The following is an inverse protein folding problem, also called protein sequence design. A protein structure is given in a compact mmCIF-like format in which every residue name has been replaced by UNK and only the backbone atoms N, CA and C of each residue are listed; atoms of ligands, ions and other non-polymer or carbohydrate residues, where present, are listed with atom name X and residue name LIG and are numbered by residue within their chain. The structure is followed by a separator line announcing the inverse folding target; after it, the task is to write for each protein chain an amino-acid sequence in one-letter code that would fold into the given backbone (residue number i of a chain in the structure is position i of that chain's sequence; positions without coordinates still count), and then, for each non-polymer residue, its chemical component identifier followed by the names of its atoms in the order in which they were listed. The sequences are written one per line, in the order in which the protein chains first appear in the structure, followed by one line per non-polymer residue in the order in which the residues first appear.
data_IF_092110763356
#
_entry.id   IF_092110763356
#
_cell.length_a   1.000
_cell.length_b   1.000
_cell.length_c   1.000
_cell.angle_alpha   90.00
_cell.angle_beta   90.00
_cell.angle_gamma   90.00
#
_symmetry.space_group_name_H-M   'P 1'
#
loop_
_entity.id
_entity.type
_entity.pdbx_description
1 polymer ?
#
# COMPACT_ATOMS: atom_id res chain seq x y z
N UNK A 1 -38.97 26.41 -39.83
CA UNK A 1 -39.29 25.01 -39.23
C UNK A 1 -37.86 24.16 -40.19
N UNK A 2 -36.60 24.53 -39.30
CA UNK A 2 -36.06 24.03 -37.69
C UNK A 2 -37.06 22.36 -37.23
N UNK A 3 -36.47 21.59 -37.29
CA UNK A 3 -35.04 21.70 -35.80
C UNK A 3 -34.11 20.44 -36.19
N UNK A 4 -32.88 20.83 -36.27
CA UNK A 4 -31.71 20.41 -36.41
C UNK A 4 -31.34 19.90 -34.85
N UNK A 5 -30.82 18.79 -34.66
CA UNK A 5 -30.79 18.54 -32.60
C UNK A 5 -29.16 18.49 -33.17
N UNK A 6 -28.60 19.45 -32.86
CA UNK A 6 -27.08 19.34 -32.23
C UNK A 6 -26.95 19.18 -31.06
N UNK A 7 -26.17 17.88 -30.68
CA UNK A 7 -25.20 17.27 -28.96
C UNK A 7 -23.86 17.73 -28.94
N UNK A 8 -23.57 18.72 -28.85
CA UNK A 8 -22.57 19.00 -28.30
C UNK A 8 -22.67 19.70 -26.59
N UNK A 9 -21.97 18.79 -25.75
CA UNK A 9 -21.83 18.92 -24.29
C UNK A 9 -20.46 18.71 -23.94
N UNK A 10 -19.56 20.07 -23.70
CA UNK A 10 -18.52 19.70 -23.06
C UNK A 10 -18.47 19.57 -21.77
N UNK A 11 -17.99 19.71 -21.46
CA UNK A 11 -17.36 19.55 -19.22
C UNK A 11 -16.96 21.07 -19.13
N UNK A 12 -17.32 21.70 -18.49
CA UNK A 12 -17.22 22.73 -17.15
C UNK A 12 -16.63 22.33 -15.89
N UNK A 13 -16.13 22.95 -14.90
CA UNK A 13 -15.50 22.83 -13.80
C UNK A 13 -16.63 23.20 -12.92
N UNK A 14 -17.26 22.79 -12.16
CA UNK A 14 -17.68 23.50 -10.73
C UNK A 14 -16.61 23.30 -9.78
N UNK A 15 -16.07 24.86 -10.07
CA UNK A 15 -15.66 25.75 -8.62
C UNK A 15 -17.08 25.94 -7.44
N UNK A 16 -16.54 25.61 -6.49
CA UNK A 16 -17.45 25.34 -5.35
C UNK A 16 -17.46 26.87 -4.88
N UNK A 17 -17.75 28.00 -4.48
CA UNK A 17 -16.94 29.52 -4.09
C UNK A 17 -16.95 29.15 -2.43
N UNK A 18 -16.17 29.62 -2.06
CA UNK A 18 -15.65 29.42 -0.50
C UNK A 18 -16.35 31.29 -0.06
N UNK A 19 -17.54 31.32 0.76
CA UNK A 19 -17.89 32.23 1.46
C UNK A 19 -17.32 32.61 2.66
N UNK A 20 -16.23 33.69 2.10
CA UNK A 20 -15.33 34.10 3.71
C UNK A 20 -16.50 35.00 4.33
N UNK A 21 -17.42 34.77 5.25
CA UNK A 21 -18.15 35.20 6.29
C UNK A 21 -18.01 34.24 7.73
N UNK A 22 -17.51 35.28 8.77
CA UNK A 22 -17.05 35.27 10.16
C UNK A 22 -18.82 35.48 10.57
N UNK A 23 -19.23 34.32 11.15
CA UNK A 23 -20.34 34.19 11.97
C UNK A 23 -20.29 34.33 13.10
N UNK A 24 -20.97 34.81 14.07
CA UNK A 24 -20.44 34.51 15.73
C UNK A 24 -21.36 33.15 15.94
N UNK A 25 -20.66 33.14 17.19
CA UNK A 25 -21.29 31.83 18.26
C UNK A 25 -23.07 32.09 17.99
N UNK A 26 -23.95 31.72 18.78
CA UNK A 26 -24.89 31.52 19.12
C UNK A 26 -24.17 30.25 20.56
N UNK A 27 -24.45 31.07 21.52
CA UNK A 27 -24.79 30.30 23.31
C UNK A 27 -26.26 30.34 23.50
N UNK A 28 -26.46 28.95 23.47
CA UNK A 28 -27.61 28.73 24.35
C UNK A 28 -27.96 27.42 25.07
N UNK A 29 -27.88 27.35 26.27
CA UNK A 29 -28.18 26.09 27.20
C UNK A 29 -29.22 25.71 26.99
N UNK A 30 -29.38 24.17 27.39
CA UNK A 30 -30.22 23.32 27.63
C UNK A 30 -31.64 23.04 26.44
N UNK A 31 -31.16 22.21 26.25
CA UNK A 31 -32.76 20.69 25.57
C UNK A 31 -31.80 19.44 25.48
N UNK A 32 -32.71 18.53 26.02
CA UNK A 32 -33.60 17.35 26.68
C UNK A 32 -32.84 16.31 25.33
N UNK A 33 -32.44 15.20 26.11
CA UNK A 33 -31.63 13.75 26.13
C UNK A 33 -33.13 13.34 24.91
N UNK A 34 -32.97 13.08 24.10
CA UNK A 34 -33.41 12.41 22.87
C UNK A 34 -32.47 11.78 22.05
N UNK A 35 -32.03 10.30 21.85
CA UNK A 35 -31.50 9.79 20.73
C UNK A 35 -32.44 10.01 19.67
N UNK A 36 -31.32 10.79 19.12
CA UNK A 36 -31.62 10.91 17.38
C UNK A 36 -30.84 10.48 16.95
N UNK A 37 -30.76 9.23 16.29
CA UNK A 37 -29.22 8.83 15.30
C UNK A 37 -29.48 9.22 14.03
N UNK A 38 -28.40 9.91 13.27
CA UNK A 38 -28.00 10.23 12.42
C UNK A 38 -28.42 9.05 11.44
N UNK A 39 -28.69 9.30 10.12
CA UNK A 39 -29.23 8.73 8.81
C UNK A 39 -28.49 8.35 7.89
N UNK A 40 -26.89 8.33 8.41
CA UNK A 40 -26.11 8.10 7.45
C UNK A 40 -25.21 7.17 7.63
N UNK A 41 -24.80 7.44 9.24
CA UNK A 41 -24.18 6.16 9.89
C UNK A 41 -24.99 5.80 11.10
N UNK A 42 -25.26 4.52 10.87
CA UNK A 42 -26.31 3.79 12.32
C UNK A 42 -24.81 3.51 13.27
N UNK A 43 -23.71 4.57 13.75
CA UNK A 43 -22.79 4.88 14.78
C UNK A 43 -23.52 5.71 15.69
N UNK A 44 -23.45 5.09 16.98
CA UNK A 44 -23.80 5.97 18.49
C UNK A 44 -22.57 7.44 18.55
N UNK A 45 -23.17 8.42 17.99
CA UNK A 45 -22.69 9.71 18.08
C UNK A 45 -21.20 9.42 19.57
N UNK A 46 -20.37 8.83 19.53
CA UNK A 46 -19.48 8.87 20.13
C UNK A 46 -18.74 10.41 20.62
N UNK A 47 -19.05 10.75 22.12
CA UNK A 47 -18.88 11.62 22.80
C UNK A 47 -17.53 12.73 22.24
N UNK A 48 -17.31 13.03 21.22
CA UNK A 48 -16.17 13.87 21.49
C UNK A 48 -16.08 15.06 22.83
N UNK A 49 -15.88 14.90 23.79
CA UNK A 49 -15.63 15.53 25.43
C UNK A 49 -14.11 15.11 25.44
N UNK A 50 -13.58 16.13 25.54
CA UNK A 50 -12.26 16.22 26.33
C UNK A 50 -12.73 15.29 27.62
N UNK A 51 -12.30 14.20 28.08
CA UNK A 51 -12.13 13.68 29.43
C UNK A 51 -10.85 14.41 29.87
N UNK A 52 -11.49 15.87 30.92
CA UNK A 52 -10.19 15.95 31.84
C UNK A 52 -10.09 14.55 32.62
N UNK A 53 -8.51 14.27 32.91
CA UNK A 53 -8.15 13.09 33.30
C UNK A 53 -7.82 13.52 34.63
N UNK A 54 -9.19 13.58 35.56
CA UNK A 54 -9.15 13.54 36.95
C UNK A 54 -10.38 13.31 37.28
N UNK A 55 -11.17 11.98 36.59
CA UNK A 55 -12.43 11.50 37.63
C UNK A 55 -12.91 9.69 36.59
N UNK A 56 -12.08 9.12 36.50
CA UNK A 56 -12.38 8.07 36.11
C UNK A 56 -11.44 7.08 36.87
N UNK A 57 -12.16 6.23 37.55
CA UNK A 57 -10.96 5.42 38.38
C UNK A 57 -10.93 3.76 37.40
N UNK A 58 -9.45 3.87 37.11
CA UNK A 58 -8.65 2.97 35.93
C UNK A 58 -9.19 1.39 36.01
N UNK A 59 -8.94 0.87 37.63
CA UNK A 59 -8.38 -0.37 38.03
C UNK A 59 -9.92 -1.83 37.76
N UNK A 60 -10.79 -1.16 37.21
CA UNK A 60 -11.62 -2.54 36.86
C UNK A 60 -11.85 -2.59 35.54
N UNK A 61 -11.90 -1.08 34.36
CA UNK A 61 -12.19 -1.10 32.83
C UNK A 61 -11.43 -2.05 31.99
N UNK A 62 -10.20 -2.03 32.56
CA UNK A 62 -9.06 -2.79 31.67
C UNK A 62 -9.02 -4.25 31.78
N UNK A 63 -9.04 -4.58 32.65
CA UNK A 63 -9.24 -6.32 33.32
C UNK A 63 -10.31 -6.98 32.58
N UNK A 64 -11.35 -6.32 32.25
CA UNK A 64 -12.49 -7.12 31.72
C UNK A 64 -12.26 -6.60 30.14
N UNK A 65 -11.79 -5.72 29.57
CA UNK A 65 -11.71 -5.38 27.92
C UNK A 65 -10.34 -6.85 28.13
N UNK A 66 -9.08 -7.22 28.64
CA UNK A 66 -8.21 -8.07 28.21
C UNK A 66 -8.96 -9.34 28.25
N UNK A 67 -9.95 -9.51 29.29
CA UNK A 67 -10.31 -10.40 29.77
C UNK A 67 -10.89 -11.32 28.78
N UNK A 68 -12.44 -10.47 28.19
CA UNK A 68 -13.10 -10.98 27.16
C UNK A 68 -12.02 -10.83 25.36
N UNK A 69 -11.21 -9.89 25.24
CA UNK A 69 -9.90 -10.11 24.13
C UNK A 69 -9.46 -11.46 24.41
N UNK A 70 -8.91 -11.82 25.31
CA UNK A 70 -8.22 -13.32 25.64
C UNK A 70 -9.61 -14.32 25.20
N UNK A 71 -10.44 -14.38 25.68
CA UNK A 71 -11.81 -15.16 25.47
C UNK A 71 -11.89 -15.75 24.16
N UNK A 72 -11.96 -14.27 23.43
CA UNK A 72 -11.98 -14.76 21.82
C UNK A 72 -10.95 -15.05 21.07
N UNK A 73 -9.98 -14.25 21.75
CA UNK A 73 -9.05 -15.26 20.66
C UNK A 73 -8.83 -16.90 21.02
N UNK A 74 -9.11 -17.34 22.19
CA UNK A 74 -9.46 -18.89 22.31
C UNK A 74 -10.25 -19.23 21.42
N UNK A 75 -11.54 -18.64 21.38
CA UNK A 75 -12.04 -19.34 20.62
C UNK A 75 -12.05 -19.11 19.12
N UNK A 76 -11.38 -18.10 18.33
CA UNK A 76 -10.89 -18.18 17.26
C UNK A 76 -9.80 -18.61 16.99
N UNK A 77 -9.24 -19.43 17.73
CA UNK A 77 -7.77 -20.69 17.86
C UNK A 77 -6.51 -19.83 17.34
N UNK A 78 -6.92 -18.20 17.09
CA UNK A 78 -6.13 -17.13 16.59
C UNK A 78 -4.20 -17.43 16.96
N UNK A 79 -3.55 -17.89 16.64
CA UNK A 79 -1.99 -17.43 16.88
C UNK A 79 -1.13 -16.78 15.75
N UNK A 80 -1.72 -15.15 16.45
CA UNK A 80 -1.29 -14.23 15.80
C UNK A 80 -1.19 -13.63 16.99
N UNK A 81 -0.69 -11.69 16.74
CA UNK A 81 -0.54 -10.46 17.67
C UNK A 81 -2.04 -9.85 17.24
N UNK A 82 -2.98 -8.76 17.93
CA UNK A 82 -3.82 -7.77 17.60
C UNK A 82 -3.19 -6.80 17.78
N UNK A 83 -3.53 -5.77 16.78
CA UNK A 83 -3.30 -4.39 17.03
C UNK A 83 -3.00 -4.17 18.79
N UNK A 84 -4.21 -4.18 19.02
CA UNK A 84 -4.32 -4.10 20.67
C UNK A 84 -3.12 -4.46 22.07
N UNK A 85 -2.20 -5.34 21.21
CA UNK A 85 -1.28 -5.70 21.78
C UNK A 85 0.19 -5.04 21.74
N UNK A 86 0.28 -3.99 20.81
CA UNK A 86 1.34 -3.37 20.53
C UNK A 86 1.36 -1.78 21.53
N UNK A 87 2.68 -1.82 22.56
CA UNK A 87 2.03 -1.10 23.58
C UNK A 87 2.60 0.60 23.40
N UNK A 88 2.95 0.68 21.63
CA UNK A 88 3.53 1.90 21.06
C UNK A 88 2.59 2.71 20.46
N UNK A 89 2.51 3.67 19.76
CA UNK A 89 1.66 4.34 18.74
C UNK A 89 2.96 5.08 17.53
N UNK A 90 2.45 5.39 16.68
CA UNK A 90 3.62 5.18 15.65
C UNK A 90 3.70 6.24 15.57
N UNK A 91 3.35 7.32 16.02
CA UNK A 91 4.07 8.77 16.73
C UNK A 91 3.66 9.45 17.77
N UNK A 92 4.71 9.66 18.85
CA UNK A 92 4.43 10.49 20.45
C UNK A 92 4.24 11.79 19.76
N UNK A 93 4.23 12.27 18.89
CA UNK A 93 4.45 13.81 18.50
C UNK A 93 2.55 13.98 17.81
N UNK A 94 1.90 14.66 18.62
CA UNK A 94 0.69 15.67 17.80
C UNK A 94 0.73 15.58 16.31
N UNK A 95 -0.96 15.22 15.62
CA UNK A 95 -0.87 15.14 14.49
C UNK A 95 -0.45 16.78 13.79
N UNK A 96 -1.28 17.80 14.01
CA UNK A 96 -0.84 19.17 14.46
C UNK A 96 0.34 19.20 15.00
N UNK A 97 1.98 19.33 14.80
CA UNK A 97 3.10 19.71 15.99
C UNK A 97 3.34 21.26 15.55
N UNK A 98 3.38 22.27 16.65
CA UNK A 98 3.77 23.59 16.54
C UNK A 98 5.14 23.57 15.60
N UNK A 99 4.93 24.59 14.67
CA UNK A 99 6.19 24.79 13.52
C UNK A 99 7.31 24.95 14.59
N UNK A 100 8.47 23.71 13.80
CA UNK A 100 9.48 23.86 14.49
C UNK A 100 10.45 24.61 14.18
N UNK A 101 11.79 25.19 14.57
CA UNK A 101 12.36 26.02 13.78
C UNK A 101 13.58 24.84 13.30
N UNK A 102 13.77 25.56 12.31
CA UNK A 102 14.85 24.86 10.80
C UNK A 102 16.32 24.07 11.92
N UNK A 103 15.90 23.34 13.09
CA UNK A 103 17.41 22.58 13.37
C UNK A 103 18.40 21.83 12.14
N UNK A 104 19.77 22.38 12.34
CA UNK A 104 20.23 21.52 11.25
C UNK A 104 20.31 20.07 11.58
N UNK A 105 19.59 19.59 10.97
CA UNK A 105 19.46 17.84 11.19
C UNK A 105 20.57 17.21 10.07
N UNK A 106 21.28 17.23 10.16
CA UNK A 106 22.34 16.03 9.26
C UNK A 106 21.95 14.85 8.55
N UNK A 107 20.67 14.21 9.37
CA UNK A 107 20.32 13.26 8.43
C UNK A 107 19.54 13.13 7.05
N UNK A 108 19.39 14.57 6.28
CA UNK A 108 18.93 14.19 5.40
C UNK A 108 17.54 14.21 5.07
N UNK A 109 17.43 14.15 4.11
CA UNK A 109 15.32 13.51 3.41
C UNK A 109 15.42 12.19 3.54
N UNK A 110 13.84 12.06 3.68
CA UNK A 110 13.81 11.04 3.94
C UNK A 110 12.38 10.53 2.16
N UNK A 111 12.96 10.15 1.14
CA UNK A 111 12.30 10.29 -0.04
C UNK A 111 11.57 9.06 0.10
N UNK A 112 10.38 9.17 -0.50
CA UNK A 112 9.23 8.34 -0.34
C UNK A 112 8.64 8.26 -2.06
N UNK A 113 8.70 7.04 -2.15
CA UNK A 113 8.79 6.84 -3.83
C UNK A 113 7.26 5.57 -3.82
N UNK A 114 6.85 6.24 -4.18
CA UNK A 114 5.10 5.85 -4.47
C UNK A 114 5.09 5.29 -6.09
N UNK A 115 4.66 4.05 -6.32
CA UNK A 115 4.49 3.21 -7.30
C UNK A 115 3.11 2.88 -7.86
N UNK A 116 2.86 3.15 -8.46
CA UNK A 116 1.47 2.66 -8.92
C UNK A 116 1.01 0.95 -10.19
N UNK A 117 0.21 0.80 -9.68
CA UNK A 117 -0.18 -0.69 -10.66
C UNK A 117 -0.51 -0.51 -12.51
N UNK A 118 -0.74 -1.26 -12.96
CA UNK A 118 -1.30 -1.33 -14.42
C UNK A 118 -2.55 -0.72 -14.39
N UNK A 119 -2.69 0.03 -15.48
CA UNK A 119 -3.93 1.24 -15.79
C UNK A 119 -3.99 2.27 -14.12
N UNK A 120 -3.23 2.19 -12.93
CA UNK A 120 -3.14 3.68 -12.08
C UNK A 120 -3.00 4.41 -12.36
N UNK A 121 -3.67 5.71 -11.62
CA UNK A 121 -2.86 7.08 -11.46
C UNK A 121 -2.12 7.60 -10.32
N UNK A 122 -1.65 8.51 -10.81
CA UNK A 122 -0.85 9.64 -9.29
C UNK A 122 -2.30 9.61 -7.83
N UNK A 123 -3.24 9.89 -8.15
CA UNK A 123 -4.16 9.87 -7.53
C UNK A 123 -4.39 8.42 -6.62
N UNK A 124 -4.15 7.18 -6.83
CA UNK A 124 -4.94 6.29 -6.31
C UNK A 124 -3.43 5.75 -4.98
N UNK A 125 -2.28 6.05 -5.00
CA UNK A 125 -1.41 6.85 -3.79
C UNK A 125 -1.56 7.66 -3.02
N UNK A 126 -2.76 8.50 -3.24
CA UNK A 126 -3.19 10.01 -2.39
C UNK A 126 -2.93 9.55 -0.80
N UNK A 127 -3.97 8.74 -0.90
CA UNK A 127 -4.37 8.47 0.76
C UNK A 127 -3.61 7.81 1.63
N UNK A 128 -2.61 6.96 0.41
CA UNK A 128 -1.47 6.13 1.22
C UNK A 128 -0.60 7.29 1.92
N UNK A 129 -0.19 8.44 0.64
CA UNK A 129 0.66 9.39 0.95
C UNK A 129 0.26 10.01 2.55
N UNK A 130 -1.23 10.31 2.56
CA UNK A 130 -1.63 11.42 3.68
C UNK A 130 -1.62 10.78 4.90
N UNK A 131 -2.24 9.36 4.71
CA UNK A 131 -2.03 8.56 6.41
C UNK A 131 -0.55 8.62 6.94
N UNK A 132 0.51 8.41 5.64
CA UNK A 132 1.94 8.23 5.96
C UNK A 132 2.45 9.67 6.77
N UNK A 133 2.22 11.16 6.36
CA UNK A 133 2.53 12.15 6.22
C UNK A 133 1.95 12.50 7.93
N UNK A 134 0.69 11.79 8.27
CA UNK A 134 -0.25 11.68 9.60
C UNK A 134 0.20 11.11 10.40
N UNK A 135 1.25 9.58 10.18
CA UNK A 135 1.59 8.76 11.24
C UNK A 135 2.93 9.55 11.37
N UNK A 136 3.56 9.94 10.85
CA UNK A 136 5.01 10.79 11.17
C UNK A 136 4.64 12.03 11.23
N UNK A 137 3.99 12.83 11.66
CA UNK A 137 4.72 14.06 12.18
C UNK A 137 5.54 14.51 12.25
N UNK A 138 6.53 15.78 11.78
CA UNK A 138 7.68 16.48 12.07
C UNK A 138 8.73 15.31 11.14
N UNK A 139 8.28 14.59 10.70
CA UNK A 139 9.50 14.21 10.04
C UNK A 139 10.02 14.55 8.26
N UNK A 140 11.18 14.89 8.03
CA UNK A 140 11.23 15.57 6.45
C UNK A 140 11.24 14.33 5.97
N UNK A 141 9.41 13.99 4.92
CA UNK A 141 9.42 13.12 4.10
C UNK A 141 9.19 14.13 3.12
N UNK A 142 9.40 13.58 1.85
CA UNK A 142 9.67 14.18 0.68
C UNK A 142 8.68 12.94 -0.34
N UNK A 143 7.94 13.35 -1.23
CA UNK A 143 7.03 11.67 -1.87
C UNK A 143 6.97 12.46 -3.96
N UNK A 144 7.66 11.91 -4.07
CA UNK A 144 7.54 10.88 -5.56
C UNK A 144 6.25 10.00 -5.82
N UNK A 145 5.25 10.45 -6.75
CA UNK A 145 4.35 9.50 -7.23
C UNK A 145 4.41 9.34 -8.86
N UNK A 146 5.07 8.38 -9.21
CA UNK A 146 4.71 7.99 -10.44
C UNK A 146 3.69 8.31 -11.33
N UNK A 147 4.17 8.88 -12.58
CA UNK A 147 3.14 9.18 -13.72
C UNK A 147 2.53 8.25 -14.55
N UNK A 148 3.47 7.03 -15.17
CA UNK A 148 3.50 6.42 -16.75
C UNK A 148 2.73 5.05 -16.54
N UNK A 149 2.52 5.01 -17.99
CA UNK A 149 2.50 3.56 -18.33
C UNK A 149 3.28 3.18 -19.56
N UNK A 150 3.68 1.83 -19.58
CA UNK A 150 4.05 1.36 -21.00
C UNK A 150 4.71 -0.43 -20.49
N UNK A 151 5.56 -1.06 -21.27
CA UNK A 151 6.14 -2.44 -20.72
C UNK A 151 7.83 -2.24 -19.90
N UNK A 152 7.91 -3.36 -19.05
CA UNK A 152 8.47 -2.96 -18.07
C UNK A 152 9.82 -2.31 -18.11
N UNK A 153 10.72 -2.51 -18.95
CA UNK A 153 11.85 -1.85 -19.31
C UNK A 153 11.95 -0.58 -19.05
N UNK A 154 10.57 -0.02 -20.76
CA UNK A 154 10.69 1.58 -20.32
C UNK A 154 9.66 2.01 -19.58
N UNK A 155 9.30 1.45 -18.85
CA UNK A 155 8.93 2.10 -17.08
C UNK A 155 9.85 2.23 -16.25
N UNK A 156 10.39 1.33 -15.91
CA UNK A 156 11.79 1.05 -15.18
C UNK A 156 12.70 2.15 -15.23
N UNK A 157 12.90 2.66 -16.66
CA UNK A 157 14.23 3.64 -17.09
C UNK A 157 13.15 5.27 -16.84
N UNK A 158 12.10 4.87 -17.12
CA UNK A 158 11.23 5.82 -17.02
C UNK A 158 11.18 6.79 -15.53
N UNK A 159 10.74 5.63 -14.54
CA UNK A 159 10.39 5.48 -12.90
C UNK A 159 12.31 6.43 -12.34
N UNK A 160 13.01 5.25 -13.31
CA UNK A 160 14.55 5.94 -12.42
C UNK A 160 14.74 7.51 -13.17
N UNK A 161 14.85 7.95 -14.06
CA UNK A 161 14.89 9.35 -14.48
C UNK A 161 13.84 10.26 -13.80
N UNK A 162 12.37 10.08 -13.32
CA UNK A 162 11.73 10.75 -12.62
C UNK A 162 12.39 10.75 -11.25
N UNK A 163 12.86 9.74 -10.79
CA UNK A 163 13.60 9.91 -9.50
C UNK A 163 15.07 10.81 -9.45
N UNK A 164 15.70 10.83 -10.31
CA UNK A 164 16.91 11.44 -10.74
C UNK A 164 16.51 12.96 -10.54
N UNK A 165 15.71 12.96 -11.68
CA UNK A 165 14.93 14.17 -11.81
C UNK A 165 14.36 14.73 -10.97
N UNK A 166 13.41 14.30 -9.94
CA UNK A 166 12.86 14.71 -8.58
C UNK A 166 13.94 15.18 -7.77
N UNK A 167 15.06 14.26 -7.60
CA UNK A 167 16.34 14.68 -6.82
C UNK A 167 17.15 15.82 -7.17
N UNK A 168 17.27 16.11 -8.62
CA UNK A 168 17.83 17.38 -8.89
C UNK A 168 17.04 18.45 -9.01
N UNK A 169 15.98 18.75 -9.32
CA UNK A 169 14.55 20.06 -9.32
C UNK A 169 15.22 20.38 -8.22
N UNK A 170 14.58 19.55 -6.86
CA UNK A 170 14.34 19.95 -5.73
C UNK A 170 15.48 20.17 -4.97
N UNK A 171 17.29 20.31 -5.55
CA UNK A 171 18.09 19.61 -4.85
C UNK A 171 18.54 19.08 -3.34
N UNK A 172 17.49 17.65 -3.51
CA UNK A 172 17.23 17.00 -2.40
C UNK A 172 18.68 16.37 -1.88
N UNK A 173 18.93 16.71 -0.40
CA UNK A 173 20.06 15.72 0.19
C UNK A 173 19.19 14.61 0.64
N UNK A 174 19.52 13.74 0.12
CA UNK A 174 18.55 12.30 0.41
C UNK A 174 19.31 11.27 1.31
N UNK A 175 18.91 11.08 2.67
CA UNK A 175 19.18 10.53 3.88
C UNK A 175 19.07 9.19 3.76
N UNK A 176 17.68 9.18 3.54
CA UNK A 176 16.86 7.15 3.02
C UNK A 176 15.85 7.50 2.01
N UNK A 177 15.77 6.50 1.47
CA UNK A 177 14.76 6.33 0.51
C UNK A 177 13.77 5.10 0.97
N UNK A 178 12.76 5.15 0.57
CA UNK A 178 11.48 3.87 0.67
C UNK A 178 10.96 3.86 -0.34
N UNK A 179 10.57 2.82 -0.68
CA UNK A 179 9.61 2.67 -1.60
C UNK A 179 8.25 2.01 -1.86
N UNK A 180 7.11 2.20 -1.92
CA UNK A 180 5.50 1.58 -1.64
C UNK A 180 5.26 1.55 -2.93
N UNK A 181 4.86 0.42 -3.44
CA UNK A 181 4.41 -0.40 -4.66
C UNK A 181 3.51 -0.89 -4.59
N UNK A 182 2.40 -0.48 -5.74
CA UNK A 182 1.01 -1.26 -5.78
C UNK A 182 0.79 -1.94 -7.10
N UNK A 183 0.42 -2.94 -6.43
CA UNK A 183 0.83 -3.95 -7.83
C UNK A 183 1.34 -3.92 -8.83
N UNK A 184 1.98 -4.10 -9.75
CA UNK A 184 2.83 -4.05 -10.75
C UNK A 184 3.87 -3.56 -10.51
N UNK A 185 3.85 -1.89 -9.74
CA UNK A 185 4.99 -0.87 -9.59
C UNK A 185 5.44 -2.34 -8.56
N UNK A 186 5.81 -2.77 -7.86
CA UNK A 186 6.16 -3.30 -7.04
C UNK A 186 7.54 -4.16 -8.31
N UNK A 187 6.92 -4.73 -9.00
CA UNK A 187 7.69 -5.28 -10.05
C UNK A 187 8.64 -4.47 -10.71
N UNK A 188 8.10 -3.27 -10.94
CA UNK A 188 8.88 -1.94 -11.60
C UNK A 188 9.80 -1.44 -10.87
N UNK A 189 9.74 -1.11 -9.23
CA UNK A 189 10.68 -0.65 -8.03
C UNK A 189 11.99 -1.84 -8.33
N UNK A 190 11.81 -2.98 -8.12
CA UNK A 190 12.60 -4.49 -8.13
C UNK A 190 13.54 -4.35 -9.46
N UNK A 191 12.91 -3.68 -10.52
CA UNK A 191 13.84 -3.03 -11.61
C UNK A 191 14.73 -2.70 -11.56
N UNK A 192 14.37 -1.24 -10.81
CA UNK A 192 14.73 -0.07 -10.59
C UNK A 192 16.43 -0.48 -9.99
N UNK A 193 16.08 -1.06 -8.87
CA UNK A 193 17.38 -1.46 -8.17
C UNK A 193 18.47 -2.21 -8.83
N UNK A 194 18.28 -2.48 -10.51
CA UNK A 194 19.22 -3.15 -11.14
C UNK A 194 19.97 -2.33 -11.83
N UNK A 195 19.28 -1.00 -12.13
CA UNK A 195 19.81 -0.24 -12.84
C UNK A 195 21.17 0.53 -12.32
N UNK A 196 22.26 0.32 -13.25
CA UNK A 196 23.67 1.09 -12.69
C UNK A 196 23.43 2.66 -12.20
N UNK A 197 22.58 3.19 -12.87
CA UNK A 197 22.40 4.55 -12.45
C UNK A 197 22.10 4.61 -11.10
N UNK A 198 21.04 3.53 -10.59
CA UNK A 198 20.75 3.69 -9.27
C UNK A 198 21.67 3.45 -8.28
N UNK A 199 22.76 3.03 -8.56
CA UNK A 199 23.51 1.53 -7.78
C UNK A 199 23.97 2.58 -6.45
N UNK A 200 24.08 4.12 -6.72
CA UNK A 200 24.39 4.92 -5.46
C UNK A 200 23.46 5.11 -4.53
N UNK A 201 22.29 4.95 -4.36
CA UNK A 201 21.00 4.92 -3.75
C UNK A 201 20.76 4.01 -2.80
N UNK A 202 21.53 2.62 -3.31
CA UNK A 202 21.49 1.27 -2.93
C UNK A 202 21.81 1.27 -1.50
N UNK A 203 22.94 2.27 -1.04
CA UNK A 203 22.93 1.88 0.66
C UNK A 203 22.06 2.65 1.32
N UNK A 204 21.20 3.93 0.86
CA UNK A 204 20.07 4.97 1.43
C UNK A 204 18.75 3.96 1.63
N UNK A 205 18.87 2.48 1.05
CA UNK A 205 17.48 2.22 0.90
C UNK A 205 17.36 1.63 2.24
N UNK A 206 15.45 2.32 3.18
CA UNK A 206 15.04 1.54 4.06
C UNK A 206 13.75 0.85 4.01
N UNK A 207 12.96 1.35 3.59
CA UNK A 207 11.50 0.22 3.52
C UNK A 207 11.10 0.61 2.09
N UNK A 208 11.10 -1.18 1.92
CA UNK A 208 9.96 -1.61 0.81
C UNK A 208 8.60 -1.90 0.92
N UNK A 209 7.36 -1.31 1.46
CA UNK A 209 6.26 -1.59 1.29
C UNK A 209 5.14 -2.16 -0.27
N UNK A 210 5.79 -3.43 -0.33
CA UNK A 210 4.90 -4.52 -1.19
C UNK A 210 3.48 -4.19 -1.44
N UNK A 211 2.28 -3.68 -1.24
CA UNK A 211 1.04 -3.78 -1.82
C UNK A 211 0.72 -4.61 -2.76
N UNK A 212 -0.15 -5.65 -2.45
CA UNK A 212 -0.58 -6.71 -3.62
C UNK A 212 0.07 -7.12 -5.11
N UNK A 213 2.16 -6.86 -4.89
CA UNK A 213 2.78 -7.65 -5.80
C UNK A 213 2.92 -8.36 -5.97
N UNK A 214 3.34 -8.60 -7.85
CA UNK A 214 3.18 -9.66 -8.10
C UNK A 214 4.27 -10.59 -8.42
N UNK A 215 5.32 -10.64 -7.33
CA UNK A 215 6.49 -10.97 -7.66
C UNK A 215 6.73 -12.02 -8.03
N UNK A 216 6.12 -13.05 -8.11
CA UNK A 216 6.34 -14.46 -9.04
C UNK A 216 5.46 -14.63 -9.37
N UNK A 217 4.67 -13.54 -9.96
CA UNK A 217 4.33 -13.40 -11.42
C UNK A 217 2.21 -13.69 -11.17
N UNK A 218 1.69 -14.20 -12.04
CA UNK A 218 0.16 -14.45 -12.42
C UNK A 218 0.33 -16.51 -12.49
N UNK A 219 1.31 -17.25 -12.83
CA UNK A 219 1.07 -18.38 -13.23
C UNK A 219 0.41 -19.19 -12.53
N UNK A 220 0.07 -19.48 -11.30
CA UNK A 220 -1.36 -20.25 -10.30
C UNK A 220 -1.66 -19.63 -9.87
N UNK A 221 -2.35 -18.40 -10.81
CA UNK A 221 -3.96 -18.03 -10.05
C UNK A 221 -4.80 -18.71 -9.84
N UNK A 222 -5.27 -18.86 -9.04
CA UNK A 222 -6.42 -19.72 -8.40
C UNK A 222 -8.19 -19.38 -9.18
N UNK A 223 -7.77 -18.28 -9.63
CA UNK A 223 -8.81 -17.09 -10.16
C UNK A 223 -9.26 -17.38 -11.87
N UNK A 224 -9.87 -18.48 -12.37
CA UNK A 224 -10.43 -19.02 -13.80
C UNK A 224 -11.10 -17.75 -14.58
N UNK A 225 -11.98 -16.82 -14.31
CA UNK A 225 -12.37 -15.75 -14.12
C UNK A 225 -11.38 -14.30 -14.82
N UNK A 226 -10.63 -14.71 -13.48
CA UNK A 226 -9.51 -13.55 -13.81
C UNK A 226 -8.73 -13.62 -14.46
N UNK A 227 -8.06 -14.83 -14.84
CA UNK A 227 -6.86 -15.14 -15.94
C UNK A 227 -7.80 -15.45 -17.46
N UNK A 228 -8.40 -15.63 -17.15
CA UNK A 228 -9.60 -15.20 -18.73
C UNK A 228 -9.62 -13.96 -18.90
N UNK A 229 -9.85 -12.95 -18.05
CA UNK A 229 -9.39 -11.53 -18.23
C UNK A 229 -8.15 -10.72 -18.56
N UNK A 230 -7.46 -11.36 -17.62
CA UNK A 230 -6.03 -11.09 -18.04
C UNK A 230 -5.78 -11.74 -19.73
N UNK A 231 -5.89 -12.78 -19.99
CA UNK A 231 -5.62 -13.36 -21.32
C UNK A 231 -6.69 -12.43 -22.16
N UNK A 232 -8.16 -12.09 -22.33
CA UNK A 232 -8.71 -10.60 -23.18
C UNK A 232 -7.93 -9.19 -22.98
N UNK A 233 -7.07 -8.55 -22.10
CA UNK A 233 -6.89 -7.95 -21.69
C UNK A 233 -5.37 -8.04 -22.49
N UNK A 234 -4.83 -9.04 -22.09
CA UNK A 234 -3.71 -9.42 -23.12
C UNK A 234 -3.92 -8.93 -24.77
N UNK A 235 -4.32 -9.75 -24.80
CA UNK A 235 -5.23 -9.70 -26.63
C UNK A 235 -5.37 -8.57 -26.99
N UNK A 236 -6.02 -7.47 -25.98
CA UNK A 236 -6.74 -6.42 -26.61
C UNK A 236 -5.50 -4.72 -26.10
N UNK A 237 -5.37 -4.64 -25.57
CA UNK A 237 -3.97 -4.28 -25.23
C UNK A 237 -2.31 -4.13 -25.74
N UNK A 238 -2.29 -5.42 -25.99
CA UNK A 238 -0.67 -5.90 -26.88
C UNK A 238 0.23 -5.75 -25.77
N UNK A 239 0.11 -5.60 -24.49
CA UNK A 239 0.77 -5.09 -23.63
C UNK A 239 1.57 -6.11 -23.08
N UNK A 240 3.37 -5.73 -23.40
CA UNK A 240 4.65 -6.15 -22.98
C UNK A 240 4.82 -7.12 -21.42
N UNK A 241 4.07 -5.91 -20.86
CA UNK A 241 4.20 -6.67 -18.81
C UNK A 241 3.16 -7.31 -18.82
N UNK A 242 2.00 -7.59 -19.62
CA UNK A 242 0.95 -8.29 -18.79
C UNK A 242 1.74 -9.95 -19.57
N UNK A 243 2.74 -9.99 -20.24
CA UNK A 243 3.07 -10.97 -21.25
C UNK A 243 4.09 -11.50 -19.88
N UNK A 244 5.02 -10.96 -19.53
CA UNK A 244 5.85 -10.70 -18.94
C UNK A 244 5.64 -11.44 -17.34
N UNK A 245 3.98 -10.93 -16.59
CA UNK A 245 3.61 -11.48 -15.65
C UNK A 245 2.97 -12.83 -15.54
N UNK A 246 2.65 -13.07 -16.65
CA UNK A 246 2.01 -14.53 -17.14
C UNK A 246 3.52 -15.40 -17.50
N UNK A 247 4.75 -15.33 -17.73
CA UNK A 247 5.36 -15.63 -18.23
C UNK A 247 5.35 -16.37 -19.71
N UNK A 248 5.25 -15.46 -20.50
CA UNK A 248 4.12 -15.64 -22.21
C UNK A 248 5.16 -14.67 -22.50
N UNK A 249 6.46 -14.12 -22.11
CA UNK A 249 7.30 -13.14 -22.96
C UNK A 249 8.87 -14.09 -23.23
N UNK A 250 8.79 -15.23 -22.85
CA UNK A 250 9.62 -16.27 -23.68
C UNK A 250 9.44 -17.66 -23.56
N UNK A 251 9.54 -18.59 -24.42
CA UNK A 251 9.56 -20.39 -24.57
C UNK A 251 9.85 -20.93 -23.08
N UNK A 252 11.28 -20.63 -22.84
CA UNK A 252 11.96 -21.14 -21.63
C UNK A 252 11.25 -20.21 -20.44
N UNK A 253 10.97 -20.97 -19.84
CA UNK A 253 10.82 -20.15 -18.14
C UNK A 253 11.04 -19.24 -17.43
N UNK A 254 13.24 -20.00 -17.58
CA UNK A 254 13.90 -19.67 -17.07
C UNK A 254 15.10 -18.41 -17.93
N UNK A 255 14.20 -17.85 -18.94
CA UNK A 255 14.33 -16.75 -20.34
C UNK A 255 13.44 -15.46 -19.98
N UNK A 256 11.97 -15.74 -19.36
CA UNK A 256 11.53 -14.68 -18.78
C UNK A 256 11.70 -14.00 -17.98
N UNK A 257 11.28 -12.53 -18.33
CA UNK A 257 11.56 -11.51 -17.53
C UNK A 257 11.71 -11.84 -15.62
N UNK A 258 10.40 -12.08 -15.17
CA UNK A 258 10.19 -12.02 -13.44
C UNK A 258 11.54 -13.01 -13.18
N UNK A 259 11.84 -13.80 -14.27
CA UNK A 259 12.69 -14.96 -13.83
C UNK A 259 14.01 -14.24 -13.61
N UNK A 260 14.25 -13.86 -14.63
CA UNK A 260 15.56 -13.10 -14.81
C UNK A 260 15.53 -12.08 -13.66
N UNK A 261 14.50 -11.27 -13.51
CA UNK A 261 14.74 -10.33 -12.54
C UNK A 261 14.89 -10.68 -11.07
N UNK A 262 14.23 -11.72 -10.77
CA UNK A 262 14.39 -12.45 -9.23
C UNK A 262 15.46 -13.62 -9.31
N UNK A 263 16.70 -13.12 -9.70
CA UNK A 263 18.15 -13.74 -9.92
C UNK A 263 18.99 -12.01 -9.54
N UNK A 264 17.98 -11.15 -9.49
CA UNK A 264 19.29 -9.89 -9.40
C UNK A 264 18.87 -9.35 -7.75
N UNK A 265 20.00 -8.91 -7.73
CA UNK A 265 20.24 -8.43 -6.17
C UNK A 265 19.30 -7.61 -6.27
N UNK A 266 18.37 -7.19 -5.04
CA UNK A 266 17.63 -5.74 -4.41
C UNK A 266 17.05 -5.41 -3.42
N UNK A 267 15.89 -6.76 -3.27
CA UNK A 267 15.56 -6.57 -1.37
C UNK A 267 16.18 -6.28 -0.31
N UNK A 268 17.19 -7.19 0.06
CA UNK A 268 18.31 -7.45 0.50
C UNK A 268 19.23 -6.15 1.10
N UNK A 269 19.09 -5.08 0.05
CA UNK A 269 19.61 -3.66 0.48
C UNK A 269 18.61 -2.94 1.15
N UNK A 270 17.84 -3.35 1.74
CA UNK A 270 16.18 -2.37 2.28
C UNK A 270 16.73 -2.73 3.82
N UNK A 271 16.36 -2.10 5.03
CA UNK A 271 16.39 -2.23 6.27
C UNK A 271 15.03 -3.11 6.37
N UNK A 272 14.16 -2.99 5.81
CA UNK A 272 12.58 -3.48 5.78
C UNK A 272 12.09 -3.47 4.38
N UNK A 273 11.64 -5.26 4.76
CA UNK A 273 10.62 -5.67 3.27
C UNK A 273 9.56 -5.89 4.06
N UNK A 274 8.15 -5.04 3.46
CA UNK A 274 7.15 -4.98 3.96
C UNK A 274 6.34 -5.89 2.86
N UNK A 275 5.86 -6.91 2.79
CA UNK A 275 4.80 -7.76 2.15
C UNK A 275 3.67 -7.96 2.41
N UNK A 276 2.64 -7.01 1.76
CA UNK A 276 1.33 -7.03 2.58
C UNK A 276 0.26 -7.53 1.29
N UNK A 277 -0.15 -8.58 1.51
CA UNK A 277 -1.27 -8.98 0.28
C UNK A 277 -2.92 -9.65 1.64
N UNK A 278 -4.15 -9.87 0.45
CA UNK A 278 -4.68 -10.28 0.84
C UNK A 278 -5.73 -11.16 0.19
N UNK A 279 -5.86 -12.66 0.75
CA UNK A 279 -6.72 -13.48 0.63
C UNK A 279 -7.93 -13.74 -0.48
N UNK A 280 -8.23 -11.88 -0.15
CA UNK A 280 -9.96 -11.76 -1.10
C UNK A 280 -9.07 -11.02 -2.54
N UNK A 281 -7.96 -11.01 -2.95
CA UNK A 281 -7.44 -10.66 -3.91
C UNK A 281 -7.09 -11.72 -4.76
N UNK A 282 -7.99 -11.51 -5.88
CA UNK A 282 -8.14 -12.21 -7.19
C UNK A 282 -7.20 -11.52 -8.42
N UNK A 283 -6.81 -10.46 -8.38
CA UNK A 283 -6.13 -9.48 -9.48
C UNK A 283 -4.46 -10.70 -9.42
N UNK A 284 -3.86 -10.49 -7.91
CA UNK A 284 -2.86 -10.82 -7.98
C UNK A 284 -2.96 -12.58 -6.89
N UNK A 285 -2.29 -13.29 -7.05
CA UNK A 285 -2.36 -14.47 -6.49
C UNK A 285 -1.29 -14.36 -5.20
N UNK A 286 -2.21 -14.66 -3.93
CA UNK A 286 -2.27 -14.54 -2.37
C UNK A 286 -0.50 -14.97 -2.02
N UNK A 287 -0.12 -16.14 -2.99
CA UNK A 287 1.40 -16.39 -2.16
C UNK A 287 2.37 -16.07 -3.71
N UNK A 288 2.15 -15.41 -4.45
CA UNK A 288 2.47 -14.11 -5.16
C UNK A 288 3.22 -13.50 -4.28
N UNK A 289 2.06 -12.38 -3.87
CA UNK A 289 2.01 -11.07 -3.47
C UNK A 289 3.23 -11.56 -1.93
N UNK A 290 3.26 -12.57 -1.35
CA UNK A 290 3.87 -12.87 -0.17
C UNK A 290 5.52 -13.57 -0.34
N UNK A 291 5.69 -13.76 -1.46
CA UNK A 291 6.74 -14.68 -2.32
C UNK A 291 6.95 -16.01 -1.32
N UNK A 292 5.48 -16.94 -1.74
CA UNK A 292 5.73 -18.07 -0.93
C UNK A 292 5.11 -18.90 -1.95
N UNK A 293 5.35 -20.67 -1.58
CA UNK A 293 4.79 -21.60 -2.25
C UNK A 293 3.52 -21.68 -2.05
N UNK A 294 3.04 -22.52 -2.91
CA UNK A 294 1.70 -22.76 -3.09
C UNK A 294 1.36 -24.53 -3.70
N UNK A 295 0.59 -24.89 -3.47
CA UNK A 295 -0.08 -26.22 -2.96
C UNK A 295 -0.29 -26.48 -4.83
N UNK A 296 -0.44 -25.39 -5.70
CA UNK A 296 -0.64 -26.28 -7.26
C UNK A 296 0.92 -26.05 -7.47
N UNK A 297 1.84 -25.06 -7.68
CA UNK A 297 3.44 -24.96 -7.72
C UNK A 297 4.11 -26.51 -7.45
N UNK A 298 3.45 -26.69 -6.17
CA UNK A 298 4.43 -28.34 -5.60
C UNK A 298 4.01 -29.58 -6.10
N UNK A 299 2.59 -29.38 -6.87
CA UNK A 299 2.68 -30.41 -8.12
C UNK A 299 2.66 -30.44 -9.39
N UNK A 300 3.34 -29.14 -9.72
CA UNK A 300 3.29 -29.32 -11.31
C UNK A 300 5.00 -29.39 -11.52
N UNK A 301 5.37 -30.74 -12.08
CA UNK A 301 6.81 -30.85 -12.59
C UNK A 301 7.26 -30.28 -13.55
N UNK A 302 6.69 -29.48 -14.27
CA UNK A 302 7.15 -28.73 -15.50
C UNK A 302 8.07 -27.08 -15.26
N UNK A 303 6.55 -26.21 -14.34
CA UNK A 303 7.12 -25.10 -13.83
C UNK A 303 7.25 -24.48 -12.82
N UNK A 304 6.88 -25.83 -12.03
CA UNK A 304 6.76 -25.82 -10.05
C UNK A 304 8.08 -25.74 -9.79
N UNK A 305 9.36 -26.25 -10.16
CA UNK A 305 11.02 -26.24 -9.84
C UNK A 305 11.54 -24.55 -10.23
N UNK A 306 11.08 -24.36 -11.48
CA UNK A 306 11.37 -22.97 -11.58
C UNK A 306 10.90 -21.48 -10.62
N UNK A 307 9.24 -22.01 -9.95
CA UNK A 307 8.79 -20.95 -9.26
C UNK A 307 9.55 -21.41 -8.23
N UNK A 308 9.66 -22.61 -8.12
CA UNK A 308 11.17 -22.59 -6.51
C UNK A 308 11.92 -22.21 -6.29
N UNK A 309 12.55 -21.71 -7.61
CA UNK A 309 14.15 -21.11 -7.81
C UNK A 309 13.63 -19.95 -7.72
N UNK A 310 12.76 -18.97 -8.04
CA UNK A 310 12.62 -17.88 -8.55
C UNK A 310 11.89 -17.35 -6.39
N UNK A 311 11.59 -18.25 -5.67
CA UNK A 311 11.57 -17.98 -4.54
C UNK A 311 12.53 -17.84 -3.49
N UNK A 312 13.62 -18.90 -3.68
CA UNK A 312 15.09 -19.00 -3.64
C UNK A 312 15.80 -17.51 -3.38
N UNK A 313 16.12 -17.57 -4.85
CA UNK A 313 16.33 -16.45 -5.44
C UNK A 313 16.21 -15.18 -4.91
N UNK A 314 14.67 -14.56 -4.79
CA UNK A 314 14.15 -13.76 -3.62
C UNK A 314 14.27 -13.58 -2.20
N UNK A 315 14.25 -14.62 -1.82
CA UNK A 315 13.92 -14.96 -0.28
C UNK A 315 15.77 -14.98 0.61
N UNK A 316 16.33 -16.15 -0.09
CA UNK A 316 17.79 -16.38 0.28
C UNK A 316 18.75 -14.80 0.56
N UNK A 317 18.70 -14.02 -0.04
CA UNK A 317 19.87 -12.76 0.18
C UNK A 317 19.12 -12.12 1.22
N UNK A 318 18.04 -12.28 1.31
CA UNK A 318 16.97 -11.41 2.24
C UNK A 318 17.37 -11.98 3.79
N UNK A 319 17.30 -13.64 3.61
CA UNK A 319 17.59 -14.13 4.95
C UNK A 319 19.05 -13.72 5.27
N UNK A 320 20.20 -13.82 4.12
CA UNK A 320 21.15 -13.98 4.71
C UNK A 320 21.88 -12.10 5.45
N UNK A 321 20.80 -11.18 4.67
CA UNK A 321 21.36 -10.06 5.33
C UNK A 321 20.42 -9.74 6.51
N UNK A 322 21.95 -9.68 7.70
CA UNK A 322 21.53 -9.25 8.87
C UNK A 322 20.52 -8.19 9.22
N UNK A 323 20.86 -7.39 8.40
CA UNK A 323 20.20 -5.90 8.84
C UNK A 323 18.58 -5.55 7.72
N UNK A 324 18.34 -7.00 7.27
CA UNK A 324 17.03 -6.57 6.20
C UNK A 324 16.27 -7.49 7.38
N UNK A 325 14.76 -7.05 7.72
CA UNK A 325 13.95 -7.68 8.09
C UNK A 325 12.73 -7.98 7.15
N UNK A 326 12.07 -8.83 6.94
CA UNK A 326 11.21 -9.81 6.35
C UNK A 326 9.82 -9.75 6.86
N UNK A 327 8.75 -8.70 6.80
CA UNK A 327 7.44 -8.81 7.22
C UNK A 327 6.16 -9.09 6.66
N UNK A 328 5.75 -10.04 7.09
CA UNK A 328 4.69 -10.56 5.90
C UNK A 328 3.24 -10.50 6.43
N UNK A 329 2.46 -9.04 6.48
CA UNK A 329 0.80 -9.33 6.63
C UNK A 329 -0.66 -9.32 5.90
N UNK A 330 -0.74 -9.67 6.44
CA UNK A 330 -2.29 -10.63 6.03
C UNK A 330 -3.68 -9.37 6.13
N UNK A 331 -3.84 -9.16 4.86
CA UNK A 331 -5.22 -8.28 5.44
C UNK A 331 -6.56 -8.71 4.79
N UNK A 332 -7.49 -8.52 5.50
CA UNK A 332 -8.91 -9.11 5.24
C UNK A 332 -9.81 -7.47 5.56
N UNK A 333 -10.45 -7.65 4.34
CA UNK A 333 -11.33 -6.25 4.19
C UNK A 333 -12.60 -6.83 4.13
N UNK A 334 -13.39 -6.03 5.06
CA UNK A 334 -15.05 -5.94 4.91
C UNK A 334 -15.61 -5.26 3.64
N UNK A 335 -15.56 -6.40 2.78
CA UNK A 335 -15.75 -6.24 1.54
C UNK A 335 -17.69 -5.95 1.60
N UNK A 336 -18.32 -5.61 1.51
CA UNK A 336 -19.78 -5.37 0.88
C UNK A 336 -20.21 -6.09 -0.08
N UNK A 337 -21.11 -7.41 0.06
CA UNK A 337 -21.61 -8.06 -1.03
C UNK A 337 -21.77 -7.21 -2.48
N UNK A 338 -20.78 -7.01 -3.41
CA UNK A 338 -20.83 -6.25 -4.31
C UNK A 338 -20.36 -7.23 -6.22
N UNK A 339 -21.07 -6.67 -6.60
CA UNK A 339 -20.13 -7.72 -8.02
C UNK A 339 -18.82 -7.57 -8.31
N UNK A 340 -18.31 -6.31 -7.42
CA UNK A 340 -16.29 -5.47 -7.30
C UNK A 340 -16.04 -6.62 -6.65
N UNK A 341 -16.72 -7.21 -5.81
CA UNK A 341 -16.08 -8.21 -4.29
C UNK A 341 -16.19 -9.60 -4.98
N UNK A 342 -17.40 -10.17 -6.03
CA UNK A 342 -17.46 -11.06 -6.75
C UNK A 342 -16.14 -11.48 -7.56
N UNK A 343 -15.60 -10.14 -8.08
CA UNK A 343 -14.31 -10.27 -9.24
C UNK A 343 -12.99 -10.11 -8.63
N UNK A 344 -13.48 -10.22 -7.18
CA UNK A 344 -12.08 -9.77 -5.98
C UNK A 344 -11.15 -8.20 -6.52
N UNK A 345 -11.64 -7.36 -7.30
CA UNK A 345 -10.85 -5.92 -7.83
C UNK A 345 -11.17 -5.52 -6.45
N UNK A 346 -12.26 -5.41 -5.85
CA UNK A 346 -12.43 -4.59 -4.68
C UNK A 346 -11.28 -4.79 -3.57
N UNK A 347 -11.15 -6.09 -3.29
CA UNK A 347 -9.54 -6.18 -1.99
C UNK A 347 -8.69 -5.64 -2.77
N UNK A 348 -8.25 -6.27 -4.09
CA UNK A 348 -6.76 -5.05 -5.15
C UNK A 348 -7.01 -3.99 -4.54
N UNK A 349 -8.04 -3.22 -4.68
CA UNK A 349 -7.97 -1.63 -4.49
C UNK A 349 -8.10 -1.00 -3.07
N UNK A 350 -9.18 -1.76 -2.37
CA UNK A 350 -9.16 -1.62 -1.06
C UNK A 350 -7.97 -1.38 -0.10
N UNK A 351 -6.82 -2.14 -0.43
CA UNK A 351 -5.73 -1.50 0.05
C UNK A 351 -4.97 -0.44 -0.16
N UNK A 352 -5.61 0.48 -0.92
CA UNK A 352 -4.95 1.82 -1.67
C UNK A 352 -6.07 2.94 -0.86
N UNK A 353 -7.77 2.46 -0.72
CA UNK A 353 -8.68 2.85 -0.72
C UNK A 353 -9.24 3.23 0.61
N UNK A 354 -9.40 1.88 1.26
CA UNK A 354 -10.04 1.69 2.79
C UNK A 354 -9.35 2.73 3.62
N UNK A 355 -9.67 3.99 4.22
CA UNK A 355 -9.22 4.90 4.71
C UNK A 355 -8.85 4.21 6.63
N UNK A 356 -9.84 3.59 6.97
CA UNK A 356 -9.61 2.13 7.92
C UNK A 356 -8.61 1.31 7.86
N UNK A 357 -8.30 0.32 6.81
CA UNK A 357 -6.72 0.17 6.45
C UNK A 357 -5.72 0.91 6.47
N UNK A 358 -5.79 1.97 5.98
CA UNK A 358 -4.69 2.80 5.52
C UNK A 358 -4.43 3.31 6.90
N UNK A 359 -5.25 3.83 8.24
CA UNK A 359 -5.41 4.61 9.25
C UNK A 359 -5.51 3.43 10.21
N UNK A 360 -5.55 2.10 10.38
CA UNK A 360 -4.94 1.14 10.78
C UNK A 360 -3.34 0.86 10.95
N UNK A 361 -2.86 1.08 9.39
CA UNK A 361 -1.61 -0.16 9.02
C UNK A 361 -0.54 1.36 9.22
N UNK A 362 -0.46 2.45 9.23
CA UNK A 362 -0.12 3.70 9.27
C UNK A 362 0.39 4.28 10.95
N UNK A 363 -1.15 4.46 11.09
CA UNK A 363 -1.02 5.15 12.67
C UNK A 363 -0.62 4.47 13.70
N UNK A 364 -0.94 3.12 13.66
CA UNK A 364 -1.02 1.99 14.81
C UNK A 364 -0.52 0.93 14.67
N UNK A 365 -0.25 0.77 13.24
CA UNK A 365 0.98 -0.88 13.24
C UNK A 365 1.88 -0.65 12.60
N UNK A 366 2.48 0.92 12.41
CA UNK A 366 3.66 1.22 11.72
C UNK A 366 4.85 1.86 13.01
N UNK A 367 4.17 1.72 14.27
CA UNK A 367 5.35 1.78 14.99
C UNK A 367 6.59 1.04 14.90
N UNK A 368 6.02 -0.10 14.64
CA UNK A 368 7.40 -1.38 14.52
C UNK A 368 8.13 -1.27 13.14
N UNK A 369 7.97 -0.25 12.44
CA UNK A 369 8.74 0.16 11.05
C UNK A 369 9.64 1.21 10.67
N UNK A 370 9.64 2.23 12.04
CA UNK A 370 9.99 3.54 11.66
C UNK A 370 11.41 3.08 11.94
#
# INVERSE_FOLDING_TARGET
MVEVVNMSVSCAPTCLPFSSALRDSPSINGMSARQATSPITNQPLGSFGIISSYSLNPLNMDDDFYKAKEDLLKELSFQASLYSDLPLLASDLPYFPPEEDDEEFDDGIHLVVCVHGLDGNSADLRLVKTFIELGLPGSRLDFLISTTFADFDTMTDRLLDEIIQHVQLYNLTIGRISFIGHSLGNVIIRSVLTRPRFRCYLPKLHTFLSLSGPHLGTLYNSSTLVSTGLWLMQKLKKSGSLLQLTFRDHVDPRKTFLYVLSQKPGLQFFKNVVLVASPQDRYVPFHSARIEMCKTALKDRTTGPVYTEMINNLLQPIVEAKECRLIRQNVFHALPNTANTLIGRAAHIAVLDSELFLEKFFLVAGSTTS
#
